data_IF_294880245091
#
_entry.id   IF_294880245091
#
_cell.length_a   1.000
_cell.length_b   1.000
_cell.length_c   1.000
_cell.angle_alpha   90.00
_cell.angle_beta   90.00
_cell.angle_gamma   90.00
#
_symmetry.space_group_name_H-M   'P 1'
#
loop_
_entity.id
_entity.type
_entity.pdbx_description
1 polymer ?
#
# COMPACT_ATOMS: atom_id res chain seq x y z
N UNK A 1 -21.71 18.67 -5.05
CA UNK A 1 -22.04 18.73 -3.44
C UNK A 1 -21.39 19.87 -2.81
N UNK A 2 -21.94 21.02 -2.26
CA UNK A 2 -20.98 21.69 -1.57
C UNK A 2 -19.87 21.34 -0.36
N UNK A 3 -18.65 21.90 -0.49
CA UNK A 3 -17.33 21.86 -0.08
C UNK A 3 -17.92 22.59 0.91
N UNK A 4 -17.91 22.40 2.61
CA UNK A 4 -17.94 22.95 3.36
C UNK A 4 -16.64 23.84 3.93
N UNK A 5 -16.44 24.89 4.10
CA UNK A 5 -15.10 25.72 4.67
C UNK A 5 -15.77 25.88 6.12
N UNK A 6 -15.41 24.89 6.73
CA UNK A 6 -15.82 25.14 8.85
C UNK A 6 -14.24 25.31 8.98
N UNK A 7 -14.25 26.87 9.97
CA UNK A 7 -13.65 27.12 10.54
C UNK A 7 -13.17 25.84 11.42
N UNK A 8 -12.09 24.94 11.28
CA UNK A 8 -11.86 24.15 12.00
C UNK A 8 -10.78 24.34 13.17
N UNK A 9 -11.01 24.63 14.77
CA UNK A 9 -9.66 24.67 15.49
C UNK A 9 -9.21 23.66 16.04
N UNK A 10 -7.55 23.44 15.51
CA UNK A 10 -6.91 21.69 15.85
C UNK A 10 -6.64 21.68 16.88
N UNK A 11 -6.94 20.72 18.04
CA UNK A 11 -6.58 19.96 19.06
C UNK A 11 -5.65 19.54 18.93
N UNK A 12 -4.44 20.37 19.38
CA UNK A 12 -2.85 19.85 19.17
C UNK A 12 -2.62 18.93 20.20
N UNK A 13 -2.68 17.85 20.44
CA UNK A 13 -2.32 16.75 21.76
C UNK A 13 -0.87 16.30 21.35
N UNK A 14 -0.11 17.03 22.15
CA UNK A 14 1.82 16.69 22.36
C UNK A 14 1.83 15.77 22.57
N UNK A 15 1.25 14.97 23.19
CA UNK A 15 1.38 13.63 23.98
C UNK A 15 0.93 12.42 23.88
N UNK A 16 0.90 11.45 22.35
CA UNK A 16 0.01 10.31 22.04
C UNK A 16 0.69 9.09 21.96
N UNK A 17 0.38 7.85 22.68
CA UNK A 17 0.84 6.46 22.39
C UNK A 17 1.46 6.52 20.93
N UNK A 18 2.87 5.90 20.62
CA UNK A 18 3.78 5.99 19.52
C UNK A 18 2.97 4.69 18.57
N UNK A 19 1.95 4.08 19.35
CA UNK A 19 1.33 2.75 18.06
C UNK A 19 1.04 2.82 16.71
N UNK A 20 0.87 2.12 16.38
CA UNK A 20 0.72 2.42 14.57
C UNK A 20 -0.46 2.60 14.16
N UNK A 21 -1.96 2.61 14.87
CA UNK A 21 -3.09 2.79 15.26
C UNK A 21 -2.81 4.16 15.22
N UNK A 22 -2.31 5.05 16.58
CA UNK A 22 -2.72 6.27 16.72
C UNK A 22 -1.74 7.65 16.52
N UNK A 23 -1.29 7.10 14.96
CA UNK A 23 -0.22 8.11 14.10
C UNK A 23 -0.41 9.27 14.08
N UNK A 24 0.30 10.51 14.42
CA UNK A 24 0.29 11.76 14.09
C UNK A 24 0.70 11.61 12.55
N UNK A 25 0.28 13.41 12.33
CA UNK A 25 0.38 13.83 10.67
C UNK A 25 1.75 13.93 10.86
N UNK A 26 2.64 13.59 9.84
CA UNK A 26 3.97 14.49 9.27
C UNK A 26 3.85 15.90 10.14
N UNK A 27 5.52 15.87 11.21
CA UNK A 27 5.82 17.08 11.45
C UNK A 27 6.07 18.49 10.59
N UNK A 28 5.19 19.46 10.73
CA UNK A 28 4.98 20.70 9.53
C UNK A 28 4.18 20.61 8.82
N UNK A 29 3.34 19.70 8.61
CA UNK A 29 1.71 19.44 7.96
C UNK A 29 0.92 20.51 8.19
N UNK A 30 0.78 21.35 7.49
CA UNK A 30 -0.47 22.27 7.21
C UNK A 30 -1.51 22.13 8.18
N UNK A 31 -2.12 22.12 9.50
CA UNK A 31 -3.59 21.19 9.82
C UNK A 31 -4.65 22.96 9.28
N UNK A 32 -3.87 23.81 9.28
CA UNK A 32 -5.30 24.64 8.29
C UNK A 32 -5.72 24.01 7.06
N UNK A 33 -5.05 23.21 6.17
CA UNK A 33 -5.51 22.57 5.06
C UNK A 33 -6.93 21.17 5.08
N UNK A 34 -6.79 21.16 6.36
CA UNK A 34 -8.09 19.81 6.92
C UNK A 34 -9.35 20.51 6.18
N UNK A 35 -9.90 19.43 5.64
CA UNK A 35 -11.19 19.50 5.03
C UNK A 35 -11.80 18.29 5.11
N UNK A 36 -13.42 18.15 5.22
CA UNK A 36 -13.98 17.49 4.88
C UNK A 36 -14.83 17.08 3.67
N UNK A 37 -14.99 15.37 3.20
CA UNK A 37 -14.84 15.26 1.84
C UNK A 37 -15.96 14.27 1.69
N UNK A 38 -16.46 13.97 0.11
CA UNK A 38 -16.89 12.62 -0.03
C UNK A 38 -15.53 11.74 -0.03
N UNK A 39 -16.06 10.62 0.72
CA UNK A 39 -14.88 9.15 0.30
C UNK A 39 -14.49 8.97 -1.14
N UNK A 40 -15.57 9.28 -2.29
CA UNK A 40 -15.15 8.83 -3.18
C UNK A 40 -14.09 9.79 -3.73
N UNK A 41 -13.79 11.01 -3.42
CA UNK A 41 -13.11 12.34 -3.52
C UNK A 41 -11.97 12.56 -3.35
N UNK A 42 -11.54 11.03 -2.29
CA UNK A 42 -9.89 11.13 -1.33
C UNK A 42 -9.08 10.28 -2.41
N UNK A 43 -8.28 11.18 -2.67
CA UNK A 43 -6.60 10.39 -3.63
C UNK A 43 -6.01 10.43 -3.12
N UNK A 44 -4.72 9.76 -3.93
CA UNK A 44 -3.88 8.75 -3.23
C UNK A 44 -2.88 9.56 -2.59
N UNK A 45 -2.50 9.79 -1.45
CA UNK A 45 -1.63 10.55 -0.82
C UNK A 45 -2.62 11.51 0.34
N UNK A 46 -3.84 11.77 0.16
CA UNK A 46 -4.09 12.55 0.93
C UNK A 46 -4.11 11.70 2.31
N UNK A 47 -4.03 12.56 3.24
CA UNK A 47 -4.19 11.79 4.75
C UNK A 47 -5.58 12.07 5.82
N UNK A 48 -5.89 10.63 5.65
CA UNK A 48 -7.25 10.21 6.31
C UNK A 48 -6.85 10.51 7.94
N UNK A 49 -8.26 11.18 8.09
CA UNK A 49 -7.90 11.47 9.91
C UNK A 49 -9.07 10.56 10.59
N UNK A 50 -9.34 9.92 11.50
CA UNK A 50 -10.09 9.54 12.51
C UNK A 50 -10.41 8.06 11.67
N UNK A 51 -10.33 6.73 12.39
CA UNK A 51 -10.89 5.73 12.47
C UNK A 51 -11.21 4.76 13.77
N UNK A 52 -11.66 4.81 14.30
CA UNK A 52 -12.64 3.56 15.23
C UNK A 52 -13.91 4.09 15.38
N UNK A 53 -14.94 3.09 15.15
CA UNK A 53 -16.36 2.37 15.94
C UNK A 53 -17.70 3.19 14.83
N UNK A 54 -17.93 3.90 14.17
CA UNK A 54 -19.22 3.84 13.38
C UNK A 54 -19.08 5.02 12.14
N UNK A 55 -20.04 5.01 11.26
CA UNK A 55 -20.08 6.44 10.09
C UNK A 55 -19.90 7.94 10.90
N UNK A 56 -19.67 8.17 10.31
CA UNK A 56 -19.43 9.74 10.23
C UNK A 56 -20.98 10.32 10.43
N UNK A 57 -20.58 11.06 11.39
CA UNK A 57 -22.24 11.37 11.72
C UNK A 57 -21.95 13.26 11.90
N UNK A 58 -22.66 13.77 10.49
CA UNK A 58 -22.42 15.07 10.05
C UNK A 58 -23.56 16.31 11.47
N UNK A 59 -24.02 16.00 12.46
CA UNK A 59 -24.69 16.69 13.28
C UNK A 59 -23.93 16.20 14.72
N UNK A 60 -22.72 15.43 14.30
CA UNK A 60 -21.62 15.16 15.72
C UNK A 60 -20.07 15.49 15.38
N UNK A 61 -19.83 16.51 14.91
CA UNK A 61 -18.61 16.96 14.41
C UNK A 61 -17.40 17.23 15.32
N UNK A 62 -18.48 17.80 16.32
CA UNK A 62 -18.04 18.06 18.05
C UNK A 62 -17.66 17.27 18.79
N UNK A 63 -18.28 15.41 18.31
CA UNK A 63 -17.54 14.25 18.68
C UNK A 63 -16.64 13.34 18.11
N UNK A 64 -16.22 14.05 17.68
CA UNK A 64 -14.91 13.76 16.52
C UNK A 64 -13.82 13.58 17.38
N UNK A 65 -14.09 12.62 18.47
CA UNK A 65 -12.75 12.82 19.72
C UNK A 65 -11.90 11.85 18.74
N UNK A 66 -11.09 12.83 18.77
CA UNK A 66 -9.29 11.84 18.92
C UNK A 66 -9.07 11.05 17.76
N UNK A 67 -8.18 11.60 16.62
CA UNK A 67 -7.51 10.91 15.36
C UNK A 67 -6.83 9.36 16.17
N UNK A 68 -7.58 8.05 16.20
CA UNK A 68 -6.99 7.25 16.57
C UNK A 68 -6.58 6.41 15.11
N UNK A 69 -6.95 6.60 14.27
CA UNK A 69 -5.74 6.70 12.87
C UNK A 69 -5.64 7.71 12.04
N UNK A 70 -4.49 8.03 12.10
CA UNK A 70 -3.99 8.87 10.68
C UNK A 70 -2.56 7.93 9.87
N UNK A 71 -3.39 8.14 8.53
CA UNK A 71 -2.84 7.25 7.44
C UNK A 71 -2.72 8.13 5.76
N UNK A 72 -1.42 7.70 4.96
CA UNK A 72 -1.79 7.91 3.47
C UNK A 72 -2.89 6.96 3.22
N UNK A 73 -3.93 8.01 2.21
CA UNK A 73 -4.71 7.05 1.50
C UNK A 73 -4.31 6.54 0.56
N UNK A 74 -5.01 5.49 0.04
CA UNK A 74 -4.56 4.37 -1.29
C UNK A 74 -6.39 3.76 -1.73
N UNK A 75 -6.82 4.61 -2.15
CA UNK A 75 -8.38 4.17 -2.43
C UNK A 75 -7.99 3.15 -3.40
N UNK A 76 -9.29 2.15 -2.83
CA UNK A 76 -9.25 0.71 -3.82
C UNK A 76 -11.10 0.91 -3.95
N UNK A 77 -11.65 1.24 -4.84
CA UNK A 77 -13.31 0.87 -5.06
C UNK A 77 -13.64 -0.47 -5.00
N UNK A 78 -14.69 -0.93 -4.53
CA UNK A 78 -14.89 -2.42 -4.34
C UNK A 78 -16.07 -2.47 -4.15
N UNK A 79 -17.87 -3.07 -4.93
CA UNK A 79 -18.83 -3.61 -4.44
C UNK A 79 -19.71 -2.64 -3.72
N UNK A 80 -19.56 -1.32 -4.20
CA UNK A 80 -20.03 -0.22 -3.28
C UNK A 80 -20.02 -0.07 -1.92
N UNK A 81 -18.29 -0.29 -1.96
CA UNK A 81 -17.60 -0.14 -0.42
C UNK A 81 -16.17 0.80 -1.05
N UNK A 82 -15.19 1.34 -0.25
CA UNK A 82 -13.78 2.01 -0.77
C UNK A 82 -12.94 1.07 0.50
N UNK A 83 -11.90 1.28 -0.01
CA UNK A 83 -10.76 0.60 0.94
C UNK A 83 -9.95 2.01 0.69
N UNK A 84 -9.16 2.92 1.89
CA UNK A 84 -8.98 3.85 2.34
C UNK A 84 -7.34 3.77 2.36
N UNK A 85 -6.94 2.80 2.97
CA UNK A 85 -5.88 2.13 3.16
C UNK A 85 -5.42 1.02 2.19
N UNK A 86 -6.02 0.84 1.00
CA UNK A 86 -5.86 0.05 0.09
C UNK A 86 -6.17 -1.38 0.40
N UNK A 87 -6.36 -2.21 1.07
CA UNK A 87 -6.47 -3.37 1.80
C UNK A 87 -8.10 -3.58 2.79
N UNK A 88 -8.40 -2.42 3.19
CA UNK A 88 -9.69 -2.77 4.16
C UNK A 88 -11.04 -2.32 3.60
N UNK A 89 -11.58 -3.23 3.34
CA UNK A 89 -12.74 -2.63 2.48
C UNK A 89 -14.57 -2.13 3.65
N UNK A 90 -13.87 -1.21 4.56
CA UNK A 90 -14.66 -1.00 5.52
C UNK A 90 -15.89 0.27 5.43
N UNK A 91 -15.45 1.11 4.66
CA UNK A 91 -16.45 1.82 4.54
C UNK A 91 -17.34 2.03 3.16
N UNK A 92 -18.59 2.69 3.43
CA UNK A 92 -19.39 2.48 1.89
C UNK A 92 -19.04 3.71 1.25
N UNK A 93 -19.45 3.78 -0.02
CA UNK A 93 -18.90 5.02 -1.14
C UNK A 93 -19.60 5.96 -1.13
N UNK A 94 -20.64 6.21 -0.44
CA UNK A 94 -21.46 7.19 -0.21
C UNK A 94 -21.13 7.86 1.45
N UNK A 95 -20.07 7.33 1.69
CA UNK A 95 -19.58 8.20 3.04
C UNK A 95 -18.74 9.54 2.94
N UNK A 96 -18.66 10.19 4.28
CA UNK A 96 -17.83 11.45 4.36
C UNK A 96 -16.11 11.36 5.28
N UNK A 97 -14.99 12.00 4.14
CA UNK A 97 -14.30 11.11 5.79
C UNK A 97 -13.11 12.70 5.82
N UNK A 98 -12.80 13.18 7.20
CA UNK A 98 -11.66 14.11 7.22
C UNK A 98 -10.37 13.40 6.56
N UNK A 99 -10.17 14.51 5.79
CA UNK A 99 -8.58 14.50 5.29
C UNK A 99 -7.54 15.76 5.23
N UNK A 100 -6.36 15.45 5.27
CA UNK A 100 -5.31 16.32 4.71
C UNK A 100 -4.71 16.33 3.43
N UNK A 101 -5.56 17.39 2.47
CA UNK A 101 -5.37 17.14 0.89
C UNK A 101 -3.38 16.56 1.10
N UNK A 102 -3.07 16.06 0.26
CA UNK A 102 -1.49 15.87 0.03
C UNK A 102 -0.56 16.77 -0.16
N UNK A 103 -1.16 18.00 -0.79
CA UNK A 103 -0.43 19.71 -0.89
C UNK A 103 0.08 20.46 0.03
N UNK A 104 -0.78 19.98 1.32
CA UNK A 104 -0.14 20.20 3.02
C UNK A 104 0.48 19.43 3.34
N UNK A 105 1.07 18.59 3.05
CA UNK A 105 1.72 17.68 3.27
C UNK A 105 3.65 17.79 2.99
N UNK A 106 4.07 18.03 4.31
CA UNK A 106 6.01 17.94 4.09
C UNK A 106 6.37 17.54 2.86
N UNK A 107 7.08 18.06 1.97
CA UNK A 107 7.28 17.77 0.22
C UNK A 107 8.36 16.40 0.86
N UNK A 108 9.06 16.62 1.60
CA UNK A 108 9.79 15.34 2.30
C UNK A 108 9.59 14.06 2.75
N UNK A 109 7.98 14.15 3.33
CA UNK A 109 7.34 12.83 3.61
C UNK A 109 6.85 12.07 2.22
N UNK A 110 6.55 10.47 2.60
CA UNK A 110 6.28 9.93 1.87
C UNK A 110 4.73 10.30 1.23
N UNK A 111 3.79 10.89 0.86
CA UNK A 111 2.95 12.09 0.84
C UNK A 111 2.84 13.04 -0.35
N UNK A 112 4.11 14.19 -0.18
CA UNK A 112 4.39 14.66 -1.15
C UNK A 112 4.77 14.72 -2.21
N UNK A 113 4.11 15.07 -3.36
CA UNK A 113 4.87 14.52 -4.80
C UNK A 113 4.45 15.80 -5.68
N UNK A 114 4.09 17.09 -5.18
CA UNK A 114 4.04 17.75 -6.02
C UNK A 114 5.28 18.31 -6.96
N UNK A 115 6.50 17.86 -6.56
CA UNK A 115 7.81 17.47 -7.45
C UNK A 115 8.18 16.09 -8.38
N UNK A 116 7.03 15.35 -8.20
CA UNK A 116 6.88 14.13 -9.09
C UNK A 116 7.69 12.72 -8.77
N UNK A 117 7.52 11.79 -9.26
CA UNK A 117 8.31 10.56 -8.75
C UNK A 117 9.98 10.44 -9.45
N UNK A 118 11.08 10.03 -9.08
CA UNK A 118 12.14 9.77 -8.78
C UNK A 118 12.70 8.41 -9.49
N UNK A 119 13.78 8.15 -10.00
CA UNK A 119 14.41 6.83 -10.28
C UNK A 119 14.87 6.29 -8.80
N UNK A 120 14.54 5.43 -8.40
CA UNK A 120 14.43 4.61 -6.93
C UNK A 120 13.46 5.11 -6.27
N UNK A 121 12.81 5.63 -6.18
CA UNK A 121 11.44 5.95 -5.16
C UNK A 121 11.16 4.66 -4.90
N UNK A 122 10.44 3.93 -4.03
CA UNK A 122 9.43 3.16 -3.79
C UNK A 122 7.96 3.28 -3.66
N UNK A 123 7.42 2.51 -4.61
CA UNK A 123 6.04 2.64 -4.46
C UNK A 123 5.06 1.51 -4.18
N UNK A 124 3.81 1.95 -3.81
CA UNK A 124 2.70 1.27 -3.88
C UNK A 124 1.37 1.41 -4.82
N UNK A 125 0.86 0.57 -5.02
CA UNK A 125 -0.81 0.52 -5.78
C UNK A 125 -1.19 -0.51 -5.66
N UNK A 126 -2.85 0.17 -5.59
CA UNK A 126 -4.15 -0.98 -5.29
C UNK A 126 -4.30 -1.84 -6.52
N UNK A 127 -4.77 -2.68 -6.38
CA UNK A 127 -5.49 -3.32 -7.41
C UNK A 127 -6.43 -4.72 -6.50
N UNK A 128 -7.52 -4.81 -7.38
CA UNK A 128 -8.61 -5.81 -7.15
C UNK A 128 -8.19 -7.42 -7.49
N UNK A 129 -8.06 -8.58 -6.55
CA UNK A 129 -7.48 -9.64 -6.71
C UNK A 129 -8.51 -10.41 -6.63
N UNK A 130 -9.20 -11.42 -7.08
CA UNK A 130 -10.01 -12.55 -7.37
C UNK A 130 -9.50 -13.75 -6.84
N UNK A 131 -9.76 -14.51 -5.80
CA UNK A 131 -9.22 -15.26 -5.23
C UNK A 131 -10.02 -16.79 -5.74
N UNK A 132 -8.49 -17.42 -6.00
CA UNK A 132 -8.77 -18.74 -6.60
C UNK A 132 -8.87 -20.19 -5.96
N UNK A 133 -8.81 -20.06 -4.81
CA UNK A 133 -9.27 -21.23 -3.41
C UNK A 133 -9.64 -20.46 -2.44
N UNK A 134 -10.32 -21.34 -1.65
CA UNK A 134 -10.87 -20.92 -0.13
C UNK A 134 -9.59 -21.06 0.71
N UNK A 135 -9.09 -19.97 1.45
CA UNK A 135 -8.27 -20.38 2.67
C UNK A 135 -8.98 -19.61 4.20
N UNK A 136 -7.82 -19.24 5.04
CA UNK A 136 -8.64 -18.44 6.43
C UNK A 136 -8.81 -17.08 5.99
N UNK A 137 -8.14 -16.50 4.81
CA UNK A 137 -8.15 -14.73 4.50
C UNK A 137 -8.68 -14.76 3.30
N UNK A 138 -9.24 -15.72 2.48
CA UNK A 138 -9.43 -15.90 0.83
C UNK A 138 -10.86 -16.42 0.86
N UNK A 139 -11.53 -15.90 -0.46
CA UNK A 139 -12.87 -16.79 -0.62
C UNK A 139 -13.09 -16.64 -1.54
N UNK A 140 -13.34 -17.40 -2.49
CA UNK A 140 -13.64 -17.83 -3.71
C UNK A 140 -15.01 -17.09 -3.71
N UNK A 141 -14.98 -16.39 -5.86
CA UNK A 141 -15.75 -15.46 -5.55
C UNK A 141 -16.08 -13.99 -4.70
N UNK A 142 -15.23 -13.87 -3.80
CA UNK A 142 -15.03 -12.49 -3.07
C UNK A 142 -13.64 -11.62 -3.45
N UNK A 143 -14.00 -11.58 -4.58
CA UNK A 143 -12.52 -10.12 -4.52
C UNK A 143 -12.20 -9.40 -3.63
N UNK A 144 -11.25 -8.80 -3.65
CA UNK A 144 -10.74 -7.88 -2.66
C UNK A 144 -9.60 -7.00 -3.05
N UNK A 145 -9.33 -5.69 -2.39
CA UNK A 145 -8.41 -4.78 -2.58
C UNK A 145 -7.15 -5.53 -1.87
N UNK A 146 -5.60 -5.59 -3.11
CA UNK A 146 -4.63 -6.06 -2.45
C UNK A 146 -3.53 -4.62 -2.79
N UNK A 147 -2.74 -4.58 -2.28
CA UNK A 147 -1.27 -4.07 -2.32
C UNK A 147 -0.39 -4.47 -3.23
N UNK A 148 0.59 -4.25 -3.94
CA UNK A 148 1.75 -4.03 -4.74
C UNK A 148 3.05 -3.24 -4.73
N UNK A 149 4.05 -3.59 -4.24
CA UNK A 149 5.08 -2.35 -4.06
C UNK A 149 5.94 -2.92 -5.70
N UNK A 150 6.73 -0.96 -5.67
CA UNK A 150 7.10 -1.25 -6.83
C UNK A 150 8.66 -0.33 -6.61
N UNK A 151 9.53 -0.28 -7.75
CA UNK A 151 10.51 1.16 -7.68
C UNK A 151 10.42 1.47 -9.05
N UNK A 152 10.36 2.61 -8.76
CA UNK A 152 10.84 3.65 -9.95
C UNK A 152 11.96 3.75 -10.75
N UNK A 153 12.04 2.95 -11.86
CA UNK A 153 13.21 2.75 -12.71
C UNK A 153 13.91 3.86 -13.73
N UNK A 154 12.56 4.92 -14.40
CA UNK A 154 12.94 5.87 -15.04
C UNK A 154 11.87 6.77 -14.55
N UNK A 155 12.17 7.95 -15.12
CA UNK A 155 11.37 9.07 -15.41
C UNK A 155 11.72 9.80 -16.96
N UNK A 156 10.94 10.16 -17.53
CA UNK A 156 11.04 10.46 -18.91
C UNK A 156 9.68 12.21 -18.66
N UNK A 157 10.09 12.88 -19.03
CA UNK A 157 9.24 14.04 -18.80
C UNK A 157 8.33 13.73 -17.67
N UNK A 158 6.67 13.75 -18.24
CA UNK A 158 5.91 13.80 -17.00
C UNK A 158 5.68 12.08 -16.98
N UNK A 159 6.45 11.47 -18.01
CA UNK A 159 5.70 9.90 -17.60
C UNK A 159 7.15 9.04 -16.75
N UNK A 160 6.27 8.27 -16.59
CA UNK A 160 7.73 7.48 -15.38
C UNK A 160 7.46 5.85 -15.46
N UNK A 161 8.35 4.55 -15.80
CA UNK A 161 8.03 3.40 -15.58
C UNK A 161 8.12 2.68 -14.19
N UNK A 162 7.64 1.83 -13.38
CA UNK A 162 7.51 1.22 -12.54
C UNK A 162 7.97 -0.35 -12.69
N UNK A 163 9.06 -0.77 -11.98
CA UNK A 163 9.13 -2.09 -12.24
C UNK A 163 8.13 -2.96 -10.75
N UNK A 164 7.27 -2.95 -10.81
CA UNK A 164 6.54 -3.53 -9.98
C UNK A 164 6.83 -5.14 -9.50
N UNK A 165 7.07 -5.17 -7.87
CA UNK A 165 7.81 -6.57 -7.69
C UNK A 165 6.20 -7.70 -7.48
N UNK A 166 6.79 -8.57 -8.27
CA UNK A 166 5.79 -10.03 -7.85
C UNK A 166 4.75 -9.52 -9.28
N UNK A 167 3.65 -11.01 -9.43
CA UNK A 167 2.62 -11.00 -10.14
C UNK A 167 1.34 -11.64 -9.10
N UNK A 168 0.27 -10.86 -9.06
CA UNK A 168 -0.68 -11.52 -8.64
C UNK A 168 -1.45 -12.10 -9.99
N UNK A 169 -1.73 -13.47 -9.50
CA UNK A 169 -2.77 -14.46 -10.23
C UNK A 169 -4.11 -14.10 -10.17
N UNK A 170 -4.52 -13.68 -11.23
CA UNK A 170 -6.29 -13.21 -11.36
C UNK A 170 -6.31 -11.40 -10.47
N UNK A 171 -4.85 -10.80 -10.63
CA UNK A 171 -5.37 -9.09 -10.21
C UNK A 171 -5.73 -8.40 -11.23
N UNK A 172 -6.96 -7.93 -11.09
CA UNK A 172 -7.56 -6.57 -12.38
C UNK A 172 -6.16 -5.18 -12.17
N UNK A 173 -5.64 -5.21 -13.00
CA UNK A 173 -4.81 -4.17 -12.99
C UNK A 173 -5.27 -2.83 -13.71
N UNK A 174 -6.15 -2.98 -14.25
CA UNK A 174 -7.00 -1.44 -15.04
C UNK A 174 -7.38 -0.59 -13.65
N UNK A 175 -7.34 -0.62 -12.26
CA UNK A 175 -8.35 0.39 -11.30
C UNK A 175 -7.07 0.39 -10.09
N UNK A 176 -6.05 1.09 -9.95
CA UNK A 176 -5.06 1.59 -9.52
C UNK A 176 -4.39 3.12 -8.60
N UNK A 177 -4.83 3.40 -7.69
CA UNK A 177 -4.52 4.63 -6.93
C UNK A 177 -2.98 3.93 -6.84
N UNK A 178 -2.03 4.87 -6.63
CA UNK A 178 -0.55 4.78 -6.16
C UNK A 178 -0.05 6.02 -5.64
N UNK A 179 1.19 5.37 -5.10
CA UNK A 179 1.46 6.64 -3.70
C UNK A 179 3.18 6.14 -3.46
N UNK A 180 3.90 6.95 -2.99
CA UNK A 180 5.28 6.15 -2.50
C UNK A 180 5.26 5.37 -1.64
N UNK A 181 5.60 4.53 -1.29
CA UNK A 181 5.31 3.24 -0.05
C UNK A 181 6.12 3.90 1.01
N UNK A 182 5.83 3.68 2.17
CA UNK A 182 5.97 4.15 3.76
C UNK A 182 6.87 3.16 4.14
N UNK A 183 8.00 3.68 4.32
CA UNK A 183 9.62 3.05 4.58
C UNK A 183 9.62 2.56 6.02
N UNK A 184 8.81 3.28 6.91
CA UNK A 184 8.41 3.14 8.25
C UNK A 184 7.69 1.70 8.62
N UNK A 185 6.67 1.82 7.51
CA UNK A 185 5.84 0.34 7.29
C UNK A 185 6.56 -0.85 6.54
N UNK A 186 7.21 -0.42 6.46
CA UNK A 186 8.34 -1.73 5.58
C UNK A 186 9.38 -2.27 6.44
N UNK A 187 9.84 -1.17 6.96
CA UNK A 187 10.51 -1.41 8.29
C UNK A 187 10.46 -2.86 9.42
N UNK A 188 9.13 -1.99 9.88
CA UNK A 188 8.26 -2.94 10.54
C UNK A 188 7.91 -4.37 10.08
N UNK A 189 7.50 -4.39 8.83
CA UNK A 189 7.34 -5.13 8.15
C UNK A 189 8.06 -6.63 8.61
N UNK A 190 9.70 -5.66 8.18
CA UNK A 190 11.10 -6.78 8.13
C UNK A 190 10.81 -7.33 9.83
N UNK A 191 10.92 -6.45 10.58
CA UNK A 191 10.74 -6.29 11.84
C UNK A 191 9.88 -7.52 12.62
N UNK A 192 8.67 -7.68 12.27
CA UNK A 192 7.73 -8.45 12.82
C UNK A 192 7.62 -10.01 11.90
N UNK A 193 7.68 -10.08 10.53
CA UNK A 193 7.74 -11.05 9.39
C UNK A 193 9.15 -11.83 8.99
N UNK A 194 10.22 -10.83 9.32
CA UNK A 194 11.53 -11.18 8.61
C UNK A 194 11.66 -10.69 7.48
N UNK A 195 10.70 -10.27 7.18
CA UNK A 195 10.68 -9.58 5.70
C UNK A 195 9.57 -8.83 4.76
N UNK A 196 9.81 -7.71 4.02
CA UNK A 196 8.51 -6.94 3.78
C UNK A 196 7.89 -7.21 2.34
N UNK A 197 6.82 -6.65 2.26
CA UNK A 197 6.24 -7.24 0.55
C UNK A 197 7.46 -6.18 -0.11
N UNK A 198 6.97 -7.34 -1.36
CA UNK A 198 7.63 -7.30 -2.14
C UNK A 198 9.52 -7.45 -2.71
N UNK A 199 9.61 -7.85 -1.11
CA UNK A 199 11.20 -8.41 -0.74
C UNK A 199 11.49 -9.92 -1.91
N UNK A 200 12.36 -10.25 -2.30
CA UNK A 200 12.62 -11.52 -2.31
C UNK A 200 13.06 -12.43 -1.45
N UNK A 201 12.60 -13.50 -1.48
CA UNK A 201 13.03 -14.86 -0.77
C UNK A 201 13.52 -16.13 -1.50
N UNK A 202 13.52 -17.19 -0.70
CA UNK A 202 14.12 -18.14 -0.76
C UNK A 202 13.33 -19.28 0.61
N UNK A 203 13.36 -20.56 -0.14
CA UNK A 203 13.16 -21.58 1.34
C UNK A 203 14.31 -22.00 1.10
N UNK A 204 14.75 -22.82 2.61
CA UNK A 204 15.81 -23.56 3.22
C UNK A 204 16.27 -24.31 1.96
N UNK A 205 17.50 -24.71 1.78
CA UNK A 205 17.90 -25.38 0.77
C UNK A 205 17.54 -25.67 -0.51
N UNK A 206 16.76 -24.70 -0.96
CA UNK A 206 16.65 -23.87 -2.58
C UNK A 206 17.09 -22.81 -2.79
N UNK A 207 17.46 -22.82 -4.41
CA UNK A 207 18.36 -22.22 -4.90
C UNK A 207 16.90 -21.08 -5.80
N UNK A 208 15.40 -21.63 -5.69
CA UNK A 208 14.55 -21.17 -6.50
C UNK A 208 14.04 -19.78 -5.62
N UNK A 209 13.91 -18.20 -6.28
CA UNK A 209 13.06 -17.17 -5.38
C UNK A 209 12.10 -16.90 -5.73
N UNK A 210 11.03 -16.33 -4.95
CA UNK A 210 9.43 -15.76 -4.80
C UNK A 210 9.79 -14.20 -4.43
N UNK A 211 8.85 -14.24 -4.87
CA UNK A 211 8.32 -12.68 -4.21
C UNK A 211 7.24 -12.40 -3.22
N UNK A 212 7.63 -11.79 -1.93
CA UNK A 212 6.42 -12.02 -0.69
C UNK A 212 5.42 -10.55 -1.46
N UNK A 213 4.06 -11.04 -1.70
CA UNK A 213 2.73 -10.23 -2.46
C UNK A 213 2.15 -9.91 -1.16
N UNK A 214 2.18 -10.73 -0.05
CA UNK A 214 1.47 -10.07 1.00
C UNK A 214 1.71 -10.30 2.72
N UNK A 215 1.85 -9.73 3.39
CA UNK A 215 2.18 -10.49 4.81
C UNK A 215 0.84 -10.34 5.67
N UNK A 216 0.14 -11.35 6.37
CA UNK A 216 -0.71 -11.27 7.34
C UNK A 216 -0.51 -12.10 8.84
N UNK A 217 -0.86 -12.24 9.60
CA UNK A 217 -1.40 -12.54 11.07
C UNK A 217 -2.42 -13.38 10.69
N UNK A 218 -1.70 -14.73 11.03
CA UNK A 218 -3.38 -15.87 11.32
C UNK A 218 -3.77 -15.66 12.59
N UNK A 219 -5.33 -15.27 12.54
CA UNK A 219 -6.21 -14.86 13.54
C UNK A 219 -5.81 -16.08 14.61
N UNK A 220 -6.04 -17.26 14.45
CA UNK A 220 -6.16 -18.47 15.23
C UNK A 220 -4.88 -18.92 15.83
N UNK A 221 -4.14 -19.30 14.90
CA UNK A 221 -2.34 -19.86 14.88
C UNK A 221 -1.79 -18.31 15.63
N UNK A 222 -1.84 -17.31 15.66
CA UNK A 222 -1.04 -16.66 15.81
C UNK A 222 0.30 -16.47 15.56
N UNK A 223 0.55 -16.99 14.41
CA UNK A 223 1.76 -16.94 13.34
C UNK A 223 1.74 -15.94 12.31
N UNK A 224 2.94 -15.53 11.81
CA UNK A 224 3.22 -15.01 10.77
C UNK A 224 3.31 -15.65 9.57
N UNK A 225 2.35 -15.21 8.58
CA UNK A 225 2.17 -15.95 7.43
C UNK A 225 2.71 -15.27 6.32
N UNK A 226 2.50 -15.48 4.89
CA UNK A 226 3.10 -14.75 3.67
C UNK A 226 2.62 -15.38 2.24
N UNK A 227 2.46 -14.87 1.72
CA UNK A 227 1.90 -15.48 0.64
C UNK A 227 3.07 -14.85 -1.07
N UNK A 228 3.65 -15.85 -1.47
CA UNK A 228 4.63 -16.13 -1.94
C UNK A 228 4.51 -15.65 -3.66
N UNK A 229 4.83 -15.56 -4.52
CA UNK A 229 4.32 -15.35 -5.97
C UNK A 229 6.27 -15.91 -6.46
N UNK A 230 6.19 -16.94 -7.07
CA UNK A 230 6.99 -17.65 -7.79
C UNK A 230 7.18 -17.63 -9.61
N UNK A 231 8.22 -16.89 -9.67
CA UNK A 231 8.44 -16.14 -11.29
C UNK A 231 8.30 -17.77 -12.15
N UNK A 232 9.01 -18.34 -11.50
CA UNK A 232 9.51 -20.21 -12.52
C UNK A 232 8.63 -21.06 -12.21
N UNK A 233 7.81 -20.94 -11.38
CA UNK A 233 6.76 -22.28 -11.04
C UNK A 233 4.89 -21.66 -11.41
N UNK A 234 4.83 -21.36 -12.66
CA UNK A 234 2.90 -21.61 -12.48
C UNK A 234 1.90 -22.52 -12.02
N UNK A 235 2.69 -23.69 -11.70
CA UNK A 235 1.71 -24.89 -10.79
C UNK A 235 2.18 -24.31 -9.42
N UNK A 236 3.20 -23.82 -8.96
CA UNK A 236 3.56 -23.39 -7.46
C UNK A 236 2.07 -22.15 -7.48
N UNK A 237 2.18 -21.15 -8.36
CA UNK A 237 0.84 -20.05 -8.15
C UNK A 237 -0.24 -20.29 -8.46
N UNK A 238 -0.56 -20.99 -9.29
CA UNK A 238 -1.67 -21.88 -9.17
C UNK A 238 -2.10 -23.17 -7.92
N UNK A 239 -1.65 -24.08 -7.80
CA UNK A 239 -2.15 -24.98 -6.68
C UNK A 239 -1.30 -25.11 -5.35
N UNK A 240 -0.34 -23.97 -5.15
CA UNK A 240 -0.09 -23.65 -4.13
C UNK A 240 0.39 -22.05 -3.47
N UNK A 241 -0.68 -21.58 -4.09
CA UNK A 241 -0.60 -20.02 -4.10
C UNK A 241 -1.22 -19.82 -2.69
N UNK A 242 -1.53 -20.68 -1.31
CA UNK A 242 -1.63 -19.70 -0.06
C UNK A 242 -0.97 -19.39 0.59
N UNK A 243 -1.22 -19.02 1.63
CA UNK A 243 -0.57 -18.33 3.10
C UNK A 243 0.10 -19.37 3.54
N UNK A 244 1.64 -19.43 3.60
CA UNK A 244 2.63 -20.46 4.39
C UNK A 244 3.19 -19.48 5.66
N UNK A 245 4.04 -20.00 6.80
CA UNK A 245 4.16 -19.72 7.56
C UNK A 245 5.49 -18.64 7.47
N UNK A 246 5.94 -17.76 7.98
CA UNK A 246 7.51 -17.27 7.40
C UNK A 246 8.73 -17.77 7.78
N UNK A 247 8.52 -18.24 8.72
CA UNK A 247 9.56 -19.61 8.92
C UNK A 247 10.07 -19.79 8.12
N UNK A 248 9.14 -20.56 7.11
CA UNK A 248 9.47 -21.02 6.10
C UNK A 248 10.31 -20.80 5.12
N UNK A 249 10.75 -19.24 5.03
CA UNK A 249 11.49 -18.59 4.50
C UNK A 249 12.38 -18.01 4.59
N UNK A 250 13.29 -17.52 3.98
CA UNK A 250 14.63 -16.63 4.54
C UNK A 250 14.32 -15.19 3.33
N UNK A 251 14.93 -13.92 4.04
CA UNK A 251 15.03 -12.96 3.28
C UNK A 251 16.09 -13.59 2.02
N UNK A 252 16.07 -13.27 0.78
CA UNK A 252 17.29 -13.10 -0.12
C UNK A 252 17.72 -12.04 -0.57
N UNK A 253 18.91 -11.24 -0.12
CA UNK A 253 18.91 -10.50 -0.82
C UNK A 253 19.69 -11.03 -1.76
N UNK A 254 19.23 -10.05 -3.39
CA UNK A 254 19.42 -10.62 -4.24
C UNK A 254 21.15 -10.52 -4.08
N UNK A 255 21.58 -11.55 -5.30
CA UNK A 255 23.36 -11.56 -5.23
C UNK A 255 23.26 -10.25 -6.30
N UNK A 256 24.44 -8.93 -6.34
CA UNK A 256 23.94 -8.36 -7.83
C UNK A 256 24.89 -9.19 -8.28
N UNK A 257 24.42 -9.97 -9.11
CA UNK A 257 24.13 -10.54 -10.71
C UNK A 257 24.12 -9.36 -11.25
N UNK A 258 24.84 -8.64 -11.03
CA UNK A 258 25.12 -7.90 -13.06
C UNK A 258 25.62 -8.92 -13.59
N UNK A 259 24.76 -9.55 -14.65
CA UNK A 259 24.72 -10.36 -16.02
C UNK A 259 24.42 -8.95 -16.55
N UNK A 260 26.06 -8.47 -17.08
CA UNK A 260 26.02 -7.83 -18.46
C UNK A 260 25.92 -8.89 -19.62
N UNK A 261 24.80 -9.12 -19.73
CA UNK A 261 24.26 -9.74 -20.80
C UNK A 261 23.73 -9.36 -21.65
N UNK A 262 23.67 -8.23 -22.12
CA UNK A 262 23.54 -8.35 -23.37
C UNK A 262 23.84 -7.11 -24.07
N UNK A 263 25.05 -7.63 -24.48
CA UNK A 263 26.25 -6.39 -25.96
C UNK A 263 24.93 -6.33 -26.75
N UNK A 264 23.88 -4.81 -26.72
CA UNK A 264 23.24 -4.52 -27.92
C UNK A 264 24.09 -4.48 -28.69
N UNK A 265 24.36 -5.43 -29.84
CA UNK A 265 25.28 -5.27 -31.34
C UNK A 265 24.17 -3.36 -31.82
N UNK A 266 24.77 -2.43 -31.25
CA UNK A 266 24.60 -1.38 -32.17
C UNK A 266 24.81 -1.29 -33.52
N UNK A 267 23.86 -1.93 -34.87
CA UNK A 267 24.19 -1.65 -36.10
C UNK A 267 25.17 -0.43 -36.20
N UNK A 268 26.21 -0.41 -36.26
CA UNK A 268 26.97 0.70 -36.66
C UNK A 268 26.51 0.80 -37.72
N UNK A 269 26.23 2.54 -38.56
CA UNK A 269 25.02 2.88 -39.19
C UNK A 269 26.48 2.98 -40.23
N UNK A 270 26.39 2.39 -41.36
CA UNK A 270 26.40 2.06 -42.63
C UNK A 270 26.78 3.44 -43.71
N UNK A 271 27.86 4.30 -43.87
CA UNK A 271 27.95 5.50 -44.69
C UNK A 271 26.96 6.29 -45.77
#
# INVERSE_FOLDING_TARGET
MAVIDAAFYPLIVTNRPTDSLYRQPPAGTDMGGVRLCPIVDVRPGDWVLGEFERPLNPNRLDTLMQSVACFPALPAALNGYIALDGQSDVWHDEETVLIIPREYIPGDTYADRSGGYRPGDRVERTFIYDPMHDDARDKVGKPRPVIQRGTVTSVEGDAFTVAWSGRWVNGRSEEAAMRLADPVAIARERAVYGFAVGDTVTTEGSHATGVVLELWFHHWAGVPMARIYWPGSPWSNYCSYDFAPTSRYSHKVPENTYDVTSREDYLVPTA
#
